data_IF_816529893181
#
_entry.id   IF_816529893181
#
_cell.length_a   1.000
_cell.length_b   1.000
_cell.length_c   1.000
_cell.angle_alpha   90.00
_cell.angle_beta   90.00
_cell.angle_gamma   90.00
#
_symmetry.space_group_name_H-M   'P 1'
#
loop_
_entity.id
_entity.type
_entity.pdbx_description
1 polymer ?
#
# COMPACT_ATOMS: atom_id res chain seq x y z
N UNK A 1 8.64 7.45 -16.77
CA UNK A 1 9.35 8.26 -16.18
C UNK A 1 10.49 8.42 -15.54
N UNK A 2 10.92 7.32 -15.06
CA UNK A 2 12.66 7.99 -14.72
C UNK A 2 13.57 7.87 -16.29
N UNK A 3 13.22 7.69 -17.32
CA UNK A 3 13.70 7.88 -18.16
C UNK A 3 13.72 9.35 -19.31
N UNK A 4 12.82 10.15 -18.72
CA UNK A 4 12.83 11.13 -19.33
C UNK A 4 12.15 12.66 -18.79
N UNK A 5 12.19 12.16 -17.07
CA UNK A 5 11.58 13.08 -16.70
C UNK A 5 9.93 13.47 -16.25
N UNK A 6 9.07 13.33 -17.60
CA UNK A 6 7.74 13.48 -17.47
C UNK A 6 7.93 14.52 -17.67
N UNK A 7 6.76 14.97 -18.29
CA UNK A 7 6.48 16.64 -18.68
C UNK A 7 5.98 17.41 -17.41
N UNK A 8 6.40 18.77 -17.39
CA UNK A 8 5.61 19.17 -16.12
C UNK A 8 3.96 19.06 -16.07
N UNK A 9 3.33 18.82 -17.09
CA UNK A 9 2.18 18.62 -16.68
C UNK A 9 1.66 16.88 -16.26
N UNK A 10 2.25 16.08 -16.81
CA UNK A 10 2.38 14.78 -16.11
C UNK A 10 2.61 14.61 -14.48
N UNK A 11 3.49 15.43 -14.20
CA UNK A 11 3.76 15.72 -12.65
C UNK A 11 3.10 16.53 -11.96
N UNK A 12 2.54 17.32 -12.47
CA UNK A 12 1.25 18.44 -11.68
C UNK A 12 0.07 17.24 -11.26
N UNK A 13 -0.21 16.64 -12.76
CA UNK A 13 -1.45 15.13 -12.35
C UNK A 13 -1.48 13.85 -11.88
N UNK A 14 -0.19 14.12 -11.70
CA UNK A 14 0.68 12.88 -10.67
C UNK A 14 0.21 12.98 -9.00
N UNK A 15 0.68 14.41 -9.08
CA UNK A 15 0.71 15.31 -7.48
C UNK A 15 -0.69 15.25 -6.99
N UNK A 16 -1.19 15.84 -7.99
CA UNK A 16 -3.19 16.19 -7.73
C UNK A 16 -3.77 14.80 -7.46
N UNK A 17 -3.58 13.26 -8.13
CA UNK A 17 -4.03 12.09 -7.86
C UNK A 17 -3.27 12.05 -6.52
N UNK A 18 -2.26 11.91 -5.87
CA UNK A 18 -1.27 11.82 -4.93
C UNK A 18 -2.42 12.55 -3.68
N UNK A 19 -2.46 13.45 -4.08
CA UNK A 19 -3.48 14.23 -3.04
C UNK A 19 -4.43 14.29 -2.92
N UNK A 20 -5.22 13.24 -3.78
CA UNK A 20 -6.53 13.06 -3.94
C UNK A 20 -6.82 11.62 -3.00
N UNK A 21 -5.48 10.78 -3.27
CA UNK A 21 -5.33 9.31 -2.07
C UNK A 21 -5.40 10.15 -0.56
N UNK A 22 -3.86 11.06 -0.22
CA UNK A 22 -3.97 11.81 0.85
C UNK A 22 -4.97 12.10 1.65
N UNK A 23 -6.30 13.14 0.88
CA UNK A 23 -7.54 13.56 1.29
C UNK A 23 -8.22 12.21 1.76
N UNK A 24 -7.94 11.32 1.47
CA UNK A 24 -8.89 10.35 1.29
C UNK A 24 -8.20 9.04 2.59
N UNK A 25 -7.01 9.68 3.41
CA UNK A 25 -6.11 8.93 4.18
C UNK A 25 -5.78 7.24 3.68
N UNK A 26 -6.19 7.25 2.21
CA UNK A 26 -5.52 6.23 1.64
C UNK A 26 -6.63 5.02 1.20
N UNK A 27 -7.49 5.00 2.08
CA UNK A 27 -8.72 3.72 2.04
C UNK A 27 -9.98 4.78 2.71
N UNK A 28 -9.85 5.44 2.61
CA UNK A 28 -11.92 6.42 3.45
C UNK A 28 -12.53 7.28 2.48
N UNK A 29 -13.65 6.93 2.50
CA UNK A 29 -14.56 7.96 1.89
C UNK A 29 -14.69 9.66 2.44
N UNK A 30 -14.58 10.02 1.33
CA UNK A 30 -13.94 11.79 2.00
C UNK A 30 -15.60 12.26 2.43
N UNK A 31 -16.41 11.85 2.07
CA UNK A 31 -17.46 12.50 2.24
C UNK A 31 -18.41 11.79 3.75
N UNK A 32 -18.24 10.51 4.27
CA UNK A 32 -18.48 9.70 5.66
C UNK A 32 -17.41 9.89 6.06
N UNK A 33 -15.97 9.35 5.75
CA UNK A 33 -14.81 9.11 6.71
C UNK A 33 -14.34 7.87 6.70
N UNK A 34 -15.50 6.84 6.35
CA UNK A 34 -15.79 4.87 6.35
C UNK A 34 -14.84 4.87 5.16
N UNK A 35 -14.44 3.28 5.54
CA UNK A 35 -13.54 2.54 5.01
C UNK A 35 -14.68 2.57 3.37
N UNK A 36 -13.59 2.69 2.37
CA UNK A 36 -14.34 2.67 0.80
C UNK A 36 -15.31 1.51 0.14
N UNK A 37 -13.65 0.63 0.94
CA UNK A 37 -14.21 -1.11 0.23
C UNK A 37 -13.35 -1.89 1.71
N UNK A 38 -14.11 -2.60 2.41
CA UNK A 38 -13.35 -3.74 2.95
C UNK A 38 -11.91 -4.37 2.49
N UNK A 39 -11.83 -4.50 1.25
CA UNK A 39 -11.27 -5.18 0.28
C UNK A 39 -9.67 -4.63 0.58
N UNK A 40 -9.97 -3.27 0.74
CA UNK A 40 -8.61 -2.20 0.58
C UNK A 40 -8.17 -2.33 1.99
N UNK A 41 -8.62 -2.91 3.22
CA UNK A 41 -7.72 -3.20 4.07
C UNK A 41 -6.80 -4.78 4.39
N UNK A 42 -7.22 -5.44 3.28
CA UNK A 42 -6.87 -6.63 3.09
C UNK A 42 -5.16 -6.92 1.74
N UNK A 43 -4.26 -7.45 2.45
CA UNK A 43 -3.00 -7.66 1.88
C UNK A 43 -3.28 -8.50 0.78
N UNK A 44 -3.21 -7.94 -0.31
CA UNK A 44 -3.45 -8.71 -1.61
C UNK A 44 -1.73 -9.25 -2.56
N UNK A 45 -1.45 -10.32 -2.98
CA UNK A 45 -0.59 -10.66 -3.73
C UNK A 45 -0.97 -11.94 -4.69
N UNK A 46 -1.01 -11.42 -5.90
CA UNK A 46 -0.73 -10.47 -6.60
C UNK A 46 -1.73 -9.62 -6.87
N UNK A 47 -1.52 -8.43 -6.79
CA UNK A 47 -2.48 -7.34 -6.22
C UNK A 47 -3.28 -6.83 -7.97
N UNK A 48 -2.51 -7.03 -9.01
CA UNK A 48 -3.27 -7.16 -10.29
C UNK A 48 -3.78 -5.12 -10.76
N UNK A 49 -4.52 -5.21 -10.95
CA UNK A 49 -5.10 -3.51 -10.96
C UNK A 49 -6.16 -4.10 -9.40
N UNK A 50 -6.49 -4.24 -8.84
CA UNK A 50 -6.90 -4.13 -7.17
C UNK A 50 -6.23 -3.16 -6.14
N UNK A 51 -7.33 -2.84 -5.71
CA UNK A 51 -6.22 -1.65 -4.61
C UNK A 51 -6.40 -2.08 -2.85
N UNK A 52 -5.35 -1.72 -2.47
CA UNK A 52 -4.95 -2.09 -1.12
C UNK A 52 -4.04 -0.72 -0.42
N UNK A 53 -4.03 -0.87 1.01
CA UNK A 53 -3.78 0.15 1.43
C UNK A 53 -1.95 0.22 1.46
N UNK A 54 -1.76 -1.03 1.40
CA UNK A 54 -0.03 -1.14 1.68
C UNK A 54 0.20 -1.10 -0.01
N UNK A 55 -0.70 -1.25 -1.21
CA UNK A 55 -0.17 -1.20 -2.54
C UNK A 55 -0.20 1.06 -2.69
N UNK A 56 -0.98 1.28 -1.98
CA UNK A 56 -0.67 2.85 -1.80
C UNK A 56 0.11 3.58 -1.12
N UNK A 57 0.49 3.03 0.06
CA UNK A 57 1.94 3.25 0.52
C UNK A 57 3.37 2.94 -0.22
N UNK A 58 3.14 1.73 -0.64
CA UNK A 58 4.20 0.98 -1.64
C UNK A 58 4.70 1.92 -2.75
N UNK A 59 3.87 2.55 -3.14
CA UNK A 59 3.40 3.44 -4.58
C UNK A 59 4.19 4.99 -3.76
N UNK A 60 3.49 5.61 -2.97
CA UNK A 60 4.52 6.72 -2.54
C UNK A 60 5.36 6.60 -2.16
N UNK A 61 5.98 5.44 -1.24
CA UNK A 61 7.13 5.39 -0.93
C UNK A 61 8.02 5.33 -2.39
N UNK A 62 7.63 4.53 -3.55
CA UNK A 62 8.48 4.40 -4.60
C UNK A 62 8.33 5.48 -5.53
N UNK A 63 7.15 6.30 -5.09
CA UNK A 63 6.66 7.85 -6.12
C UNK A 63 7.88 9.05 -5.25
N UNK A 64 8.70 8.86 -4.17
CA UNK A 64 9.53 9.90 -3.87
C UNK A 64 9.02 10.81 -2.76
N UNK A 65 7.19 10.34 -2.83
CA UNK A 65 6.71 10.78 -1.28
C UNK A 65 7.16 11.12 -0.54
N UNK A 66 7.47 12.41 0.55
CA UNK A 66 7.81 12.26 2.07
C UNK A 66 6.78 12.01 2.64
N UNK A 67 7.05 11.26 3.84
CA UNK A 67 5.85 10.72 4.78
C UNK A 67 4.91 11.74 5.32
N UNK A 68 3.48 11.75 4.86
CA UNK A 68 2.76 12.57 5.53
C UNK A 68 1.50 12.01 6.36
N UNK A 69 1.41 12.81 7.40
CA UNK A 69 0.23 12.21 8.97
C UNK A 69 -0.87 11.76 8.40
N UNK A 70 -1.20 12.16 7.30
CA UNK A 70 -2.48 11.51 6.19
C UNK A 70 -2.59 9.69 6.62
N UNK A 71 -1.43 9.68 6.21
CA UNK A 71 -0.71 8.02 5.69
C UNK A 71 -0.88 7.48 7.16
N UNK A 72 -0.84 7.95 8.30
CA UNK A 72 -0.60 7.03 9.28
C UNK A 72 -1.37 6.00 9.91
N UNK A 73 -2.82 6.13 9.84
CA UNK A 73 -3.78 5.35 10.18
C UNK A 73 -3.52 3.84 9.24
N UNK A 74 -3.62 4.17 7.70
CA UNK A 74 -2.82 2.77 6.72
C UNK A 74 -2.02 2.17 7.14
N UNK A 75 -0.49 2.75 7.89
CA UNK A 75 0.40 2.76 8.18
C UNK A 75 0.18 1.62 9.76
N UNK A 76 -0.72 2.26 10.47
CA UNK A 76 -1.23 1.28 11.67
C UNK A 76 -2.04 -0.10 11.76
N UNK A 77 -2.67 -0.06 10.07
CA UNK A 77 -2.97 -0.98 9.64
C UNK A 77 -1.86 -2.38 9.42
N UNK A 78 -1.11 -1.72 8.58
CA UNK A 78 0.12 -2.50 8.59
C UNK A 78 0.85 -2.87 9.43
N UNK A 79 1.43 -2.17 10.48
CA UNK A 79 2.03 -2.24 11.82
C UNK A 79 1.19 -3.48 12.40
N UNK A 80 -0.23 -3.32 12.71
CA UNK A 80 -0.97 -4.56 13.22
C UNK A 80 -1.14 -5.68 12.76
N UNK A 81 -1.23 -6.07 11.33
CA UNK A 81 -1.01 -7.22 10.49
C UNK A 81 0.65 -7.85 10.79
N UNK A 82 1.37 -6.92 11.32
CA UNK A 82 2.69 -7.74 11.72
C UNK A 82 2.61 -9.51 12.37
N UNK A 83 2.51 -10.49 12.02
CA UNK A 83 2.74 -11.66 12.78
C UNK A 83 3.99 -11.67 13.71
N UNK A 84 3.89 -12.48 14.88
CA UNK A 84 5.32 -12.71 15.70
C UNK A 84 6.64 -12.86 15.28
N UNK A 85 6.13 -13.53 14.19
CA UNK A 85 7.98 -14.16 13.34
C UNK A 85 8.03 -12.77 12.67
N UNK A 86 7.09 -11.62 12.61
CA UNK A 86 8.18 -10.46 11.78
C UNK A 86 7.08 -10.38 10.35
N UNK A 87 6.16 -11.53 9.89
CA UNK A 87 5.59 -11.40 8.40
C UNK A 87 4.63 -10.97 8.04
N UNK A 88 3.77 -11.15 7.08
CA UNK A 88 2.71 -10.54 7.02
C UNK A 88 1.95 -11.39 5.98
N UNK A 89 0.18 -12.11 6.35
CA UNK A 89 -0.12 -13.18 5.89
C UNK A 89 -0.72 -12.22 4.27
N UNK A 90 -0.92 -13.40 3.37
CA UNK A 90 -1.52 -13.43 2.67
C UNK A 90 -2.98 -12.95 2.56
N UNK A 91 -3.44 -12.22 2.69
CA UNK A 91 -4.88 -12.07 2.96
C UNK A 91 -6.38 -12.31 2.15
N UNK A 92 -5.31 -12.12 0.86
CA UNK A 92 -6.24 -12.38 -0.36
C UNK A 92 -5.59 -12.43 -1.12
N UNK A 93 -5.89 -13.58 -2.04
CA UNK A 93 -5.58 -13.69 -3.83
C UNK A 93 -6.78 -13.22 -4.78
N UNK A 94 -6.31 -12.67 -5.88
CA UNK A 94 -7.44 -12.47 -6.51
C UNK A 94 -7.46 -13.17 -7.95
N UNK A 95 -8.25 -13.41 -8.30
CA UNK A 95 -8.67 -14.48 -9.71
C UNK A 95 -7.72 -14.26 -10.98
N UNK A 96 -6.47 -14.71 -11.88
CA UNK A 96 -6.24 -14.54 -12.53
C UNK A 96 -5.19 -15.56 -13.00
N UNK A 97 -4.81 -15.61 -14.32
CA UNK A 97 -3.40 -15.86 -14.52
C UNK A 97 -2.17 -16.58 -13.64
N UNK A 98 -1.79 -16.84 -13.07
CA UNK A 98 -0.17 -16.92 -12.29
C UNK A 98 0.15 -18.55 -13.24
N UNK A 99 1.34 -17.62 -13.52
CA UNK A 99 2.44 -18.97 -14.28
C UNK A 99 3.42 -19.46 -13.59
N UNK A 100 3.36 -18.99 -12.31
CA UNK A 100 4.51 -19.47 -10.92
C UNK A 100 4.02 -19.34 -9.95
N UNK A 101 3.47 -20.27 -8.99
CA UNK A 101 3.30 -20.22 -7.72
C UNK A 101 4.30 -19.63 -6.55
N UNK A 102 4.32 -17.71 -6.70
CA UNK A 102 5.51 -17.40 -5.70
C UNK A 102 4.59 -17.38 -4.54
N UNK A 103 3.53 -17.71 -4.11
CA UNK A 103 2.94 -17.46 -2.72
C UNK A 103 2.63 -18.71 -2.02
N UNK A 104 1.68 -18.85 -0.91
CA UNK A 104 0.85 -20.12 -0.67
C UNK A 104 -0.52 -19.63 -0.81
N UNK A 105 -1.47 -20.56 -0.23
CA UNK A 105 -2.84 -20.07 0.06
C UNK A 105 -3.18 -18.70 1.03
N UNK A 106 -4.24 -18.24 1.29
CA UNK A 106 -4.57 -17.03 2.19
C UNK A 106 -4.37 -17.54 3.44
N UNK A 107 -3.89 -16.93 4.16
CA UNK A 107 -3.71 -17.17 5.96
C UNK A 107 -2.44 -17.36 6.06
N UNK A 108 -1.31 -17.95 4.59
CA UNK A 108 0.10 -18.12 5.00
C UNK A 108 1.17 -17.07 5.02
N UNK A 109 2.33 -17.23 5.36
CA UNK A 109 2.93 -16.16 5.84
C UNK A 109 3.41 -15.44 4.18
N UNK A 110 3.20 -14.40 3.55
CA UNK A 110 3.24 -13.88 2.16
C UNK A 110 4.58 -13.26 2.24
N UNK A 111 5.76 -13.88 1.21
CA UNK A 111 7.03 -13.13 0.75
C UNK A 111 6.84 -11.59 0.52
N UNK A 112 6.00 -11.57 -0.71
CA UNK A 112 5.69 -10.04 -1.40
C UNK A 112 5.13 -9.11 -0.25
N UNK A 113 3.81 -9.15 0.33
CA UNK A 113 3.41 -8.54 1.13
C UNK A 113 4.44 -8.38 2.29
N UNK A 114 5.33 -8.83 2.98
CA UNK A 114 6.30 -8.99 3.65
C UNK A 114 7.77 -7.96 3.53
N UNK A 115 7.42 -8.13 2.28
CA UNK A 115 9.18 -7.31 1.29
C UNK A 115 8.28 -5.59 1.56
N UNK A 116 7.15 -5.50 0.99
CA UNK A 116 6.31 -4.71 0.95
C UNK A 116 6.51 -4.09 2.16
N UNK A 117 6.14 -4.65 3.04
CA UNK A 117 5.29 -4.01 4.69
C UNK A 117 6.37 -3.48 5.10
N UNK A 118 7.40 -4.14 5.07
CA UNK A 118 9.02 -3.75 5.63
C UNK A 118 9.52 -2.35 5.09
N UNK A 119 9.45 -2.48 3.51
CA UNK A 119 10.18 -1.30 3.01
C UNK A 119 9.25 0.09 3.47
N UNK A 120 7.90 -0.17 3.35
CA UNK A 120 6.66 0.83 4.31
C UNK A 120 7.30 1.37 5.36
N UNK A 121 7.61 0.49 6.41
CA UNK A 121 7.81 0.74 7.44
C UNK A 121 9.23 1.04 8.03
N UNK A 122 10.05 0.84 7.27
CA UNK A 122 11.49 1.50 7.01
C UNK A 122 11.17 2.87 6.85
N UNK A 123 10.80 2.91 5.51
CA UNK A 123 10.15 4.61 5.29
C UNK A 123 9.35 5.60 6.00
N UNK A 124 8.78 5.15 6.99
CA UNK A 124 7.86 5.75 7.59
C UNK A 124 8.48 5.83 8.64
N UNK A 125 8.33 7.21 9.27
CA UNK A 125 9.30 7.67 10.46
C UNK A 125 8.77 7.17 11.43
N UNK A 126 9.80 5.87 12.87
CA UNK A 126 9.18 5.58 13.79
C UNK A 126 8.74 7.00 14.94
N UNK A 127 7.41 7.27 15.27
CA UNK A 127 7.34 8.00 16.57
C UNK A 127 7.72 7.61 17.53
N UNK A 128 9.18 7.13 17.63
CA UNK A 128 9.99 7.41 19.21
C UNK A 128 11.06 7.85 18.44
N UNK A 129 11.25 9.49 18.31
CA UNK A 129 12.01 10.18 19.07
C UNK A 129 11.39 11.22 20.57
#
# INVERSE_FOLDING_TARGET
EHATGGSLEVRVARRAGEEYLLERRLFRRKATGEVVDPTYLELAFPYYWHYDALRALYYLRRAGAEPDPRMEEAVAIVRSKRQPDGRWLLERIHPGRVHFDLEGDVGSPSRWNTLRALRVLEWWPDARA
#
